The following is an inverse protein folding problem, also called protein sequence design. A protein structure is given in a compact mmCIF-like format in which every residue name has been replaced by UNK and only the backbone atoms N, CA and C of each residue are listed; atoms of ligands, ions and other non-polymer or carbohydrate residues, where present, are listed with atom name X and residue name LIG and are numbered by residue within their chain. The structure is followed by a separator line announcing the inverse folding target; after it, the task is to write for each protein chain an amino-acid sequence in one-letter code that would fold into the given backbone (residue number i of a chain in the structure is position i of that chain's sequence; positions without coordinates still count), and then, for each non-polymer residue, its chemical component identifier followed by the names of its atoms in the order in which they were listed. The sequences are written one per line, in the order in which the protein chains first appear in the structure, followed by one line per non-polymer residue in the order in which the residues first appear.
data_IF_103393413257
#
_entry.id   IF_103393413257
#
_cell.length_a   1.000
_cell.length_b   1.000
_cell.length_c   1.000
_cell.angle_alpha   90.00
_cell.angle_beta   90.00
_cell.angle_gamma   90.00
#
_symmetry.space_group_name_H-M   'P 1'
#
loop_
_entity.id
_entity.type
_entity.pdbx_description
1 polymer ?
#
# COMPACT_ATOMS: atom_id res chain seq x y z
N UNK A 1 -11.36 -28.27 60.38
CA UNK A 1 -11.89 -29.37 59.40
C UNK A 1 -13.72 -29.57 59.21
N UNK A 2 -14.75 -29.71 60.60
CA UNK A 2 -15.86 -29.31 59.82
C UNK A 2 -16.41 -28.41 59.00
N UNK A 3 -15.99 -27.32 58.99
CA UNK A 3 -15.86 -26.17 58.35
C UNK A 3 -16.10 -26.07 56.74
N UNK A 4 -14.50 -27.01 56.88
CA UNK A 4 -13.82 -26.90 55.45
C UNK A 4 -14.75 -28.26 54.37
N UNK A 5 -14.87 -29.46 55.46
CA UNK A 5 -15.30 -30.73 54.91
C UNK A 5 -17.02 -30.25 54.45
N UNK A 6 -17.28 -29.27 55.12
CA UNK A 6 -18.69 -28.50 54.64
C UNK A 6 -18.69 -27.77 53.55
N UNK A 7 -17.61 -27.16 53.36
CA UNK A 7 -17.67 -26.58 51.78
C UNK A 7 -17.07 -27.46 50.80
N UNK A 8 -16.50 -28.14 51.21
CA UNK A 8 -15.70 -28.74 49.88
C UNK A 8 -16.88 -30.17 49.31
N UNK A 9 -17.37 -30.42 50.70
CA UNK A 9 -18.70 -31.48 50.10
C UNK A 9 -19.61 -30.20 49.10
N UNK A 10 -20.33 -28.90 49.74
CA UNK A 10 -20.86 -28.24 48.79
C UNK A 10 -20.09 -28.05 47.42
N UNK A 11 -18.95 -27.55 47.08
CA UNK A 11 -18.42 -27.34 45.78
C UNK A 11 -18.27 -28.77 44.87
N UNK A 12 -18.21 -29.83 46.19
CA UNK A 12 -18.52 -31.13 44.66
C UNK A 12 -19.81 -31.14 44.28
N UNK A 13 -20.93 -31.51 45.09
CA UNK A 13 -22.25 -31.53 44.96
C UNK A 13 -22.53 -30.54 43.88
N UNK A 14 -21.79 -29.13 44.11
CA UNK A 14 -22.46 -28.10 42.73
C UNK A 14 -21.91 -28.75 41.32
N UNK A 15 -20.60 -29.45 40.85
CA UNK A 15 -19.74 -29.50 40.44
C UNK A 15 -20.63 -31.06 39.68
N UNK A 16 -20.63 -31.72 40.24
CA UNK A 16 -21.84 -33.07 40.00
C UNK A 16 -23.11 -32.99 39.42
N UNK A 17 -23.60 -31.88 40.02
CA UNK A 17 -24.97 -31.20 39.88
C UNK A 17 -24.71 -30.66 38.13
N UNK A 18 -23.90 -29.34 38.24
CA UNK A 18 -23.75 -28.87 37.02
C UNK A 18 -23.34 -30.01 35.55
N UNK A 19 -22.64 -31.19 35.96
CA UNK A 19 -22.46 -32.46 35.61
C UNK A 19 -23.66 -32.94 34.87
N UNK A 20 -24.58 -32.86 35.48
CA UNK A 20 -25.77 -33.55 35.38
C UNK A 20 -26.92 -32.69 34.87
N UNK A 21 -26.63 -31.38 34.75
CA UNK A 21 -27.36 -30.52 34.21
C UNK A 21 -27.20 -29.98 32.97
N UNK A 22 -25.88 -30.17 32.34
CA UNK A 22 -24.94 -29.72 31.28
C UNK A 22 -25.53 -30.94 30.16
N UNK A 23 -26.87 -31.13 30.26
CA UNK A 23 -27.20 -32.22 28.78
C UNK A 23 -26.91 -31.47 27.19
N UNK A 24 -26.94 -32.26 26.34
CA UNK A 24 -26.62 -31.26 24.79
C UNK A 24 -28.14 -30.83 24.73
N UNK A 25 -29.51 -31.12 25.23
CA UNK A 25 -30.66 -30.20 25.43
C UNK A 25 -30.74 -28.88 25.53
N UNK A 26 -30.16 -29.17 27.08
CA UNK A 26 -30.17 -27.81 27.66
C UNK A 26 -28.80 -26.84 27.01
N UNK A 27 -28.05 -27.28 27.40
CA UNK A 27 -26.43 -26.13 26.18
C UNK A 27 -27.23 -26.32 24.88
N UNK A 28 -27.87 -26.37 24.24
CA UNK A 28 -28.08 -26.33 23.08
C UNK A 28 -28.87 -24.83 23.09
N UNK A 29 -29.65 -24.38 23.95
CA UNK A 29 -30.76 -23.08 24.21
C UNK A 29 -29.92 -21.72 24.47
N UNK A 30 -28.47 -22.29 25.08
CA UNK A 30 -27.82 -21.02 26.25
C UNK A 30 -27.37 -20.48 24.41
N UNK A 31 -26.92 -19.14 24.78
CA UNK A 31 -25.86 -18.23 23.74
C UNK A 31 -24.84 -18.29 24.05
N UNK A 32 -23.26 -18.23 23.33
CA UNK A 32 -21.94 -18.59 23.43
C UNK A 32 -21.57 -17.43 24.69
N UNK A 33 -21.99 -16.41 25.31
CA UNK A 33 -21.73 -15.57 26.38
C UNK A 33 -22.35 -16.11 27.63
N UNK A 34 -23.42 -16.81 27.54
CA UNK A 34 -24.14 -17.72 28.79
C UNK A 34 -23.14 -19.11 28.76
N UNK A 35 -22.84 -19.55 27.59
CA UNK A 35 -21.74 -20.70 28.02
C UNK A 35 -20.58 -20.43 28.94
N UNK A 36 -19.97 -19.25 28.31
CA UNK A 36 -18.51 -18.99 28.61
C UNK A 36 -18.51 -18.20 30.10
N UNK A 37 -19.57 -17.60 30.78
CA UNK A 37 -20.09 -17.76 32.16
C UNK A 37 -20.23 -18.83 32.34
N UNK A 38 -20.79 -20.11 32.25
CA UNK A 38 -20.86 -21.30 33.00
C UNK A 38 -19.36 -22.24 32.89
N UNK A 39 -18.68 -21.76 32.25
CA UNK A 39 -17.23 -22.14 32.50
C UNK A 39 -16.44 -21.64 33.47
N UNK A 40 -16.37 -20.03 33.32
CA UNK A 40 -15.91 -18.84 34.20
C UNK A 40 -16.38 -19.40 35.93
N UNK A 41 -18.29 -19.68 35.78
CA UNK A 41 -18.25 -20.02 37.56
C UNK A 41 -18.40 -21.69 37.73
N UNK A 42 -17.84 -22.62 36.52
CA UNK A 42 -17.76 -24.09 36.84
C UNK A 42 -15.81 -24.10 37.67
N UNK A 43 -15.04 -22.96 36.81
CA UNK A 43 -13.46 -23.15 37.36
C UNK A 43 -13.59 -22.39 38.24
N UNK A 44 -14.24 -21.07 39.25
CA UNK A 44 -14.28 -20.82 40.01
C UNK A 44 -14.71 -21.80 41.16
N UNK A 45 -15.99 -22.79 40.57
CA UNK A 45 -15.97 -23.81 41.84
C UNK A 45 -14.82 -24.61 42.01
N UNK A 46 -14.32 -25.19 40.84
CA UNK A 46 -13.22 -26.12 41.17
C UNK A 46 -12.21 -25.63 41.92
N UNK A 47 -11.61 -24.50 41.80
CA UNK A 47 -10.55 -23.67 42.24
C UNK A 47 -10.94 -23.39 43.66
N UNK A 48 -12.03 -23.04 44.23
CA UNK A 48 -12.50 -23.25 45.67
C UNK A 48 -12.55 -24.52 46.03
N UNK A 49 -12.76 -25.90 45.32
CA UNK A 49 -12.43 -27.09 45.60
C UNK A 49 -11.16 -27.58 45.97
N UNK A 50 -10.37 -27.52 44.99
CA UNK A 50 -9.02 -27.35 45.20
C UNK A 50 -8.44 -26.92 46.36
N UNK A 51 -8.48 -25.52 46.70
CA UNK A 51 -7.86 -25.01 47.76
C UNK A 51 -8.36 -25.82 49.23
N UNK A 52 -9.45 -25.63 49.26
CA UNK A 52 -10.63 -26.27 50.79
C UNK A 52 -9.92 -27.95 50.77
N UNK A 53 -9.35 -28.39 49.29
CA UNK A 53 -9.26 -30.10 49.62
C UNK A 53 -7.84 -30.23 50.18
N UNK A 54 -6.65 -28.65 49.65
CA UNK A 54 -5.23 -28.79 49.41
C UNK A 54 -5.13 -28.03 51.19
N UNK A 55 -5.75 -27.41 52.13
CA UNK A 55 -6.14 -27.07 53.30
C UNK A 55 -6.58 -28.28 54.59
N UNK A 56 -7.82 -28.98 54.16
CA UNK A 56 -8.05 -30.03 54.65
C UNK A 56 -6.84 -31.37 54.88
N UNK A 57 -6.11 -31.36 53.53
CA UNK A 57 -5.13 -32.65 53.41
C UNK A 57 -3.92 -32.53 54.61
N UNK A 58 -3.96 -30.97 54.78
CA UNK A 58 -2.90 -30.46 55.49
C UNK A 58 -3.01 -30.78 56.85
N UNK A 59 -4.50 -31.05 57.58
CA UNK A 59 -5.29 -31.02 58.80
C UNK A 59 -5.22 -32.92 59.16
N UNK A 60 -5.19 -33.34 58.38
CA UNK A 60 -5.60 -34.63 58.09
C UNK A 60 -4.21 -35.77 58.60
N UNK A 61 -3.72 -36.70 59.91
CA UNK A 61 -3.33 -37.64 60.25
C UNK A 61 -3.07 -38.60 59.86
N UNK A 62 -4.11 -39.18 59.86
CA UNK A 62 -4.49 -40.73 59.61
C UNK A 62 -4.33 -40.71 57.78
N UNK A 63 -3.40 -42.10 57.03
CA UNK A 63 -3.16 -42.50 55.90
C UNK A 63 -4.85 -42.61 55.39
N UNK A 64 -5.49 -43.54 55.97
CA UNK A 64 -7.15 -43.84 55.55
C UNK A 64 -7.62 -42.72 55.21
N UNK A 65 -7.57 -41.56 55.83
CA UNK A 65 -8.07 -40.38 55.45
C UNK A 65 -8.01 -39.98 54.35
N UNK A 66 -6.41 -39.80 54.21
CA UNK A 66 -5.65 -39.10 52.98
C UNK A 66 -5.77 -39.98 51.99
N UNK A 67 -5.72 -41.13 51.86
CA UNK A 67 -6.38 -42.03 50.50
C UNK A 67 -8.04 -41.67 50.15
N UNK A 68 -8.68 -41.75 50.74
CA UNK A 68 -10.32 -41.47 50.51
C UNK A 68 -10.30 -39.85 49.95
N UNK A 69 -9.78 -38.73 50.54
CA UNK A 69 -9.93 -37.36 50.18
C UNK A 69 -9.13 -37.59 48.77
N UNK A 70 -7.82 -38.41 48.49
CA UNK A 70 -7.34 -38.49 46.69
C UNK A 70 -7.77 -39.05 45.70
N UNK A 71 -8.98 -40.23 46.32
CA UNK A 71 -10.16 -40.98 45.66
C UNK A 71 -11.06 -39.94 44.76
N UNK A 72 -11.84 -39.07 46.10
CA UNK A 72 -13.10 -37.97 46.04
C UNK A 72 -12.43 -37.22 44.48
N UNK A 73 -10.96 -36.28 45.03
CA UNK A 73 -10.08 -35.55 44.09
C UNK A 73 -10.59 -35.69 42.70
N UNK A 74 -9.89 -36.85 42.37
CA UNK A 74 -9.81 -37.96 40.95
C UNK A 74 -11.02 -37.83 40.51
N UNK A 75 -11.97 -38.33 41.14
CA UNK A 75 -13.41 -38.22 40.58
C UNK A 75 -13.87 -37.07 40.43
N UNK A 76 -14.21 -35.70 41.52
CA UNK A 76 -14.31 -33.93 41.00
C UNK A 76 -13.70 -33.55 39.66
N UNK A 77 -12.14 -33.87 40.00
CA UNK A 77 -11.46 -33.32 38.34
C UNK A 77 -11.92 -33.93 37.41
N UNK A 78 -11.94 -34.95 36.96
CA UNK A 78 -12.34 -36.07 35.96
C UNK A 78 -13.99 -35.44 35.48
N UNK A 79 -14.47 -35.00 36.71
CA UNK A 79 -16.11 -34.70 35.93
C UNK A 79 -15.78 -33.38 35.89
N UNK A 80 -15.07 -32.48 36.32
CA UNK A 80 -15.13 -30.59 35.73
C UNK A 80 -14.12 -30.96 34.30
N UNK A 81 -13.21 -31.88 34.26
CA UNK A 81 -12.59 -32.01 32.64
C UNK A 81 -13.52 -32.34 31.77
N UNK A 82 -14.51 -33.29 32.11
CA UNK A 82 -15.42 -33.64 31.29
C UNK A 82 -16.65 -32.61 31.15
N UNK A 83 -17.26 -31.53 32.23
CA UNK A 83 -17.99 -30.98 31.82
C UNK A 83 -17.12 -29.79 30.97
N UNK A 84 -16.10 -29.33 31.30
CA UNK A 84 -15.59 -28.13 30.79
C UNK A 84 -14.85 -28.18 29.24
N UNK A 85 -14.55 -29.76 29.03
CA UNK A 85 -14.58 -30.09 27.60
C UNK A 85 -16.06 -29.58 26.52
N UNK A 86 -17.08 -30.32 27.03
CA UNK A 86 -18.02 -30.28 26.78
C UNK A 86 -18.61 -28.83 26.55
N UNK A 87 -18.75 -27.71 27.66
CA UNK A 87 -18.79 -26.66 27.28
C UNK A 87 -18.01 -26.20 26.33
N UNK A 88 -16.88 -26.47 26.28
CA UNK A 88 -15.89 -25.51 25.08
C UNK A 88 -16.08 -26.23 23.44
N UNK A 89 -16.93 -27.72 23.13
CA UNK A 89 -16.83 -27.61 22.13
C UNK A 89 -18.20 -27.50 21.98
N UNK A 90 -19.14 -27.02 22.28
CA UNK A 90 -20.62 -26.42 22.02
C UNK A 90 -20.25 -24.87 22.00
N UNK A 91 -18.73 -24.12 22.53
CA UNK A 91 -18.53 -22.92 21.61
C UNK A 91 -18.12 -22.92 20.70
N UNK A 92 -17.27 -24.53 20.35
CA UNK A 92 -16.56 -24.50 18.62
C UNK A 92 -17.11 -25.31 18.01
N UNK A 93 -18.72 -25.68 18.15
CA UNK A 93 -19.50 -25.87 17.23
C UNK A 93 -20.66 -24.76 16.92
N UNK A 94 -20.69 -23.78 17.73
CA UNK A 94 -21.33 -22.70 17.13
C UNK A 94 -20.58 -21.34 16.63
N UNK A 95 -19.50 -21.37 16.82
CA UNK A 95 -18.52 -21.05 15.71
C UNK A 95 -17.72 -22.22 14.86
N UNK A 96 -18.34 -22.27 13.29
CA UNK A 96 -18.12 -22.79 12.56
C UNK A 96 -16.52 -22.69 11.84
N UNK A 97 -15.48 -22.93 12.37
CA UNK A 97 -14.73 -22.67 11.66
C UNK A 97 -15.04 -22.34 10.14
N UNK A 98 -14.01 -21.18 9.92
CA UNK A 98 -14.39 -20.45 8.61
C UNK A 98 -15.54 -19.54 8.45
N UNK A 99 -15.82 -18.63 9.72
CA UNK A 99 -16.27 -17.07 9.30
C UNK A 99 -15.12 -16.15 8.73
N UNK A 100 -14.42 -16.37 7.83
CA UNK A 100 -13.85 -15.51 7.31
C UNK A 100 -14.21 -14.36 8.07
N UNK A 101 -13.09 -13.55 8.43
CA UNK A 101 -13.23 -12.42 9.50
C UNK A 101 -13.70 -11.32 8.09
N UNK A 102 -14.74 -11.06 7.49
CA UNK A 102 -15.12 -10.07 7.30
C UNK A 102 -15.93 -9.06 7.79
N UNK A 103 -14.61 -8.58 8.38
CA UNK A 103 -14.59 -6.92 8.49
C UNK A 103 -15.19 -6.39 7.41
N UNK A 104 -15.92 -5.65 7.55
CA UNK A 104 -16.82 -4.79 6.06
C UNK A 104 -15.22 -3.93 5.71
N UNK A 105 -14.33 -4.62 5.57
CA UNK A 105 -13.10 -3.99 4.24
C UNK A 105 -13.82 -3.08 3.48
N UNK A 106 -13.61 -1.86 3.79
CA UNK A 106 -13.90 -0.67 2.90
C UNK A 106 -12.50 -1.05 1.77
N UNK A 107 -13.07 -2.13 -0.15
CA UNK A 107 -11.91 -2.48 -0.63
C UNK A 107 -11.30 -1.68 -1.31
N UNK A 108 -10.41 -1.02 -0.14
CA UNK A 108 -8.70 -0.68 -0.62
C UNK A 108 -8.53 -1.27 -1.99
N UNK A 109 -7.95 -0.24 -3.01
CA UNK A 109 -7.72 -0.52 -3.91
C UNK A 109 -6.56 -1.51 -3.75
N UNK A 110 -6.34 -2.73 -4.87
CA UNK A 110 -5.61 -3.94 -4.27
C UNK A 110 -3.94 -2.80 -4.07
N UNK A 111 -3.30 -3.48 -3.14
CA UNK A 111 -1.81 -3.12 -3.08
C UNK A 111 -1.44 -3.45 -4.21
N UNK A 112 -0.52 -2.74 -5.10
CA UNK A 112 0.20 -3.64 -6.14
C UNK A 112 1.38 -4.12 -5.82
N UNK A 113 1.77 -5.45 -6.17
CA UNK A 113 3.00 -5.32 -5.59
C UNK A 113 4.38 -4.65 -6.16
N UNK A 114 5.54 -4.52 -5.19
CA UNK A 114 7.02 -3.77 -5.65
C UNK A 114 7.30 -3.76 -6.73
N UNK A 115 7.91 -3.02 -7.31
CA UNK A 115 8.28 -3.54 -8.77
C UNK A 115 9.70 -2.56 -8.50
N UNK A 116 10.94 -4.05 -8.60
CA UNK A 116 12.56 -3.87 -9.09
C UNK A 116 13.02 -4.19 -10.24
N UNK A 117 13.73 -2.65 -10.42
CA UNK A 117 14.57 -2.82 -11.52
C UNK A 117 15.92 -3.53 -11.89
N UNK A 118 16.46 -3.27 -10.71
CA UNK A 118 17.89 -3.62 -10.40
C UNK A 118 18.74 -2.67 -9.80
N UNK A 119 18.20 -1.39 -9.49
CA UNK A 119 19.04 -0.05 -8.97
C UNK A 119 19.08 -0.66 -7.81
N UNK A 120 20.73 -0.30 -7.30
CA UNK A 120 21.08 -0.78 -5.97
C UNK A 120 20.39 0.35 -4.77
N UNK A 121 19.99 1.58 -4.93
CA UNK A 121 19.59 2.65 -4.59
C UNK A 121 17.96 2.16 -3.96
N UNK A 122 17.13 1.33 -4.82
CA UNK A 122 16.03 0.98 -4.80
C UNK A 122 15.62 0.03 -3.81
N UNK A 123 17.12 -1.14 -3.73
CA UNK A 123 17.01 -2.85 -3.12
C UNK A 123 16.27 -2.97 -1.86
N UNK A 124 16.60 -1.86 -0.97
CA UNK A 124 15.90 -2.23 0.30
C UNK A 124 14.96 -2.00 0.70
N UNK A 125 14.39 -0.91 0.08
CA UNK A 125 12.97 -0.40 0.37
C UNK A 125 12.23 -1.51 -0.61
N UNK A 126 12.49 -2.21 -1.88
CA UNK A 126 11.83 -3.00 -2.79
C UNK A 126 11.87 -4.47 -1.45
N UNK A 127 12.95 -4.96 -0.95
CA UNK A 127 13.14 -6.59 -0.11
C UNK A 127 12.70 -6.19 1.03
N UNK A 128 11.70 -5.04 1.51
CA UNK A 128 11.61 -4.89 2.68
C UNK A 128 10.00 -5.05 2.26
N UNK A 129 9.61 -4.17 1.76
CA UNK A 129 8.11 -4.49 1.05
C UNK A 129 7.61 -5.88 0.54
N UNK A 130 8.67 -6.96 -0.59
CA UNK A 130 8.69 -8.07 -0.70
C UNK A 130 8.84 -9.03 0.65
N UNK A 131 9.42 -8.76 1.47
CA UNK A 131 9.18 -9.60 2.37
C UNK A 131 8.53 -9.68 3.26
N UNK A 132 7.81 -8.43 3.67
CA UNK A 132 6.14 -7.88 4.03
C UNK A 132 5.15 -8.68 3.31
N UNK A 133 5.16 -8.58 2.34
CA UNK A 133 4.13 -8.99 1.28
C UNK A 133 3.94 -10.24 1.16
N UNK A 134 5.25 -11.09 0.62
CA UNK A 134 5.21 -11.92 0.07
C UNK A 134 6.03 -13.40 0.60
N UNK A 135 7.44 -13.03 0.69
CA UNK A 135 8.44 -13.86 1.35
C UNK A 135 7.84 -14.15 2.78
N UNK A 136 7.60 -13.70 3.64
CA UNK A 136 7.15 -14.13 4.98
C UNK A 136 5.65 -14.12 5.11
N UNK A 137 5.03 -14.24 4.22
CA UNK A 137 3.12 -14.26 4.58
C UNK A 137 3.14 -15.99 4.26
N UNK A 138 2.68 -16.24 5.21
CA UNK A 138 2.05 -18.19 5.09
C UNK A 138 1.22 -18.40 4.78
N UNK A 139 0.18 -17.40 4.00
CA UNK A 139 -0.78 -18.26 3.29
C UNK A 139 -0.15 -18.35 1.66
N UNK A 140 1.14 -18.07 1.08
CA UNK A 140 1.57 -17.81 0.22
C UNK A 140 2.55 -19.56 0.15
N UNK A 141 2.34 -19.81 -0.84
CA UNK A 141 3.38 -21.13 -1.43
C UNK A 141 4.27 -20.71 -1.96
N UNK A 142 5.48 -21.54 -1.90
CA UNK A 142 6.34 -21.08 -2.94
C UNK A 142 6.56 -20.44 -4.29
N UNK A 143 5.51 -21.94 -4.91
CA UNK A 143 4.86 -21.37 -6.58
C UNK A 143 4.74 -20.02 -7.00
N UNK A 144 3.64 -19.81 -6.14
CA UNK A 144 3.00 -18.39 -5.91
C UNK A 144 3.98 -17.31 -6.10
N UNK A 145 4.79 -17.65 -4.71
CA UNK A 145 6.34 -16.74 -4.33
C UNK A 145 7.19 -16.21 -5.47
N UNK A 146 7.23 -17.72 -6.55
CA UNK A 146 8.33 -17.11 -7.39
C UNK A 146 7.18 -16.73 -8.64
N UNK A 147 6.17 -16.71 -8.87
CA UNK A 147 5.59 -15.94 -9.56
C UNK A 147 5.54 -14.92 -9.87
N UNK A 148 4.85 -14.32 -7.80
CA UNK A 148 5.18 -12.98 -7.70
C UNK A 148 6.18 -12.42 -7.64
N UNK A 149 7.49 -12.91 -7.85
CA UNK A 149 9.17 -12.24 -7.53
C UNK A 149 9.15 -12.14 -8.99
N UNK A 150 8.80 -13.13 -10.15
CA UNK A 150 8.93 -13.11 -11.57
C UNK A 150 8.28 -11.58 -12.03
N UNK A 151 7.10 -11.31 -11.84
CA UNK A 151 6.25 -10.38 -11.62
C UNK A 151 6.57 -9.06 -11.21
N UNK A 152 7.40 -8.97 -10.03
CA UNK A 152 8.21 -8.03 -9.37
C UNK A 152 9.60 -7.72 -9.80
N UNK A 153 10.44 -8.07 -10.46
CA UNK A 153 11.45 -7.62 -11.11
C UNK A 153 11.28 -7.34 -12.38
N UNK A 154 11.92 -5.93 -12.81
CA UNK A 154 12.21 -5.73 -14.45
C UNK A 154 13.48 -5.59 -14.69
N UNK A 155 13.97 -5.10 -15.87
CA UNK A 155 15.40 -4.79 -16.20
C UNK A 155 16.56 -5.92 -15.83
N UNK A 156 17.59 -5.37 -14.75
CA UNK A 156 18.57 -6.26 -14.69
C UNK A 156 18.01 -7.21 -13.66
N UNK A 157 17.39 -7.09 -12.73
CA UNK A 157 16.82 -7.83 -11.97
C UNK A 157 16.39 -9.10 -12.18
N UNK A 158 15.18 -8.82 -13.67
CA UNK A 158 14.66 -9.12 -14.23
C UNK A 158 15.33 -10.78 -14.45
N UNK A 159 16.72 -10.29 -15.13
CA UNK A 159 17.60 -11.46 -15.84
C UNK A 159 18.45 -12.27 -15.20
N UNK A 160 18.70 -11.69 -14.02
CA UNK A 160 19.61 -12.71 -12.88
C UNK A 160 18.72 -14.45 -12.90
N UNK A 161 17.21 -14.50 -13.03
CA UNK A 161 16.71 -15.22 -12.23
C UNK A 161 16.37 -16.02 -13.70
N UNK A 162 15.99 -15.40 -14.55
CA UNK A 162 15.22 -15.39 -16.11
C UNK A 162 15.43 -17.19 -16.88
N UNK A 163 16.74 -17.82 -16.29
CA UNK A 163 16.93 -18.90 -16.82
C UNK A 163 16.47 -20.38 -16.07
N UNK A 164 15.85 -19.30 -14.51
CA UNK A 164 15.17 -20.47 -13.38
C UNK A 164 13.76 -20.82 -13.87
N UNK A 165 13.61 -22.25 -13.74
CA UNK A 165 12.37 -22.81 -13.76
C UNK A 165 11.31 -22.33 -12.50
N UNK A 166 9.64 -21.96 -13.08
CA UNK A 166 8.76 -21.41 -12.24
C UNK A 166 8.35 -22.19 -11.22
N UNK A 167 9.18 -23.60 -10.64
CA UNK A 167 8.54 -24.20 -10.07
C UNK A 167 8.73 -24.16 -8.27
N UNK A 168 8.26 -24.76 -7.27
CA UNK A 168 8.38 -24.62 -6.09
C UNK A 168 9.79 -24.47 -5.19
N UNK A 169 10.99 -25.21 -5.67
CA UNK A 169 11.71 -25.56 -5.46
C UNK A 169 12.95 -24.38 -6.04
N UNK A 170 12.88 -23.99 -6.63
CA UNK A 170 13.46 -23.33 -7.18
C UNK A 170 13.19 -21.77 -6.53
N UNK A 171 12.52 -21.14 -6.00
CA UNK A 171 12.43 -20.00 -5.41
C UNK A 171 12.98 -19.47 -4.50
N UNK A 172 13.43 -20.53 -3.44
CA UNK A 172 14.31 -20.11 -2.59
C UNK A 172 15.86 -19.74 -2.93
N UNK A 173 16.82 -20.65 -3.96
CA UNK A 173 17.52 -20.45 -4.67
C UNK A 173 17.21 -19.48 -5.53
N UNK A 174 16.29 -18.67 -5.99
CA UNK A 174 16.13 -17.52 -6.89
C UNK A 174 16.17 -16.76 -6.14
N UNK A 175 15.53 -16.71 -5.00
CA UNK A 175 15.21 -15.37 -3.62
C UNK A 175 16.96 -15.05 -3.51
N UNK A 176 17.89 -15.87 -2.82
CA UNK A 176 19.09 -15.85 -2.56
C UNK A 176 19.67 -15.43 -3.51
N UNK A 177 19.53 -15.84 -4.52
CA UNK A 177 20.34 -15.07 -5.98
C UNK A 177 20.15 -14.14 -6.04
N UNK A 178 19.16 -13.23 -6.05
CA UNK A 178 18.70 -11.96 -6.28
C UNK A 178 19.19 -11.07 -4.89
N UNK A 179 19.35 -11.76 -3.64
CA UNK A 179 19.95 -11.23 -2.67
C UNK A 179 21.35 -11.31 -2.80
N UNK A 180 22.06 -12.30 -2.79
CA UNK A 180 23.36 -12.25 -3.66
C UNK A 180 24.40 -11.40 -4.16
N UNK A 181 23.12 -11.21 -5.24
CA UNK A 181 23.78 -9.83 -6.30
C UNK A 181 23.25 -8.30 -5.75
N UNK A 182 22.19 -8.09 -4.89
CA UNK A 182 21.87 -6.80 -4.81
C UNK A 182 21.83 -6.58 -3.50
N UNK A 183 21.65 -7.17 -2.48
CA UNK A 183 22.51 -7.16 -0.66
C UNK A 183 23.70 -6.90 -0.25
N UNK A 184 24.66 -6.09 -1.30
CA UNK A 184 25.61 -5.81 -1.15
C UNK A 184 26.28 -4.52 -0.35
N UNK A 185 25.93 -4.67 1.37
CA UNK A 185 25.94 -3.32 1.93
C UNK A 185 27.74 -2.15 0.96
N UNK A 186 28.15 -3.18 1.05
CA UNK A 186 29.44 -2.56 0.40
C UNK A 186 29.37 -1.70 -1.23
N UNK A 187 28.56 -2.42 -1.80
CA UNK A 187 27.75 -1.35 -3.00
C UNK A 187 27.30 -0.12 -2.71
N UNK A 188 26.10 -0.94 -1.84
CA UNK A 188 24.61 -0.02 -1.77
C UNK A 188 25.19 1.30 -1.01
N UNK A 189 26.20 1.61 -0.46
CA UNK A 189 26.71 2.46 0.60
C UNK A 189 26.97 3.35 0.19
N UNK A 190 28.49 3.26 -1.32
CA UNK A 190 28.75 4.28 -1.85
C UNK A 190 27.97 4.60 -3.45
N UNK A 191 26.72 3.70 -3.64
CA UNK A 191 26.24 4.20 -4.87
C UNK A 191 25.43 5.24 -4.12
N UNK A 192 24.41 4.64 -2.57
CA UNK A 192 23.84 6.31 -2.43
C UNK A 192 24.85 7.69 -1.99
N UNK A 193 25.83 7.52 -1.30
CA UNK A 193 27.19 8.73 -1.16
C UNK A 193 27.23 8.97 -2.69
N UNK A 194 27.73 8.18 -3.70
CA UNK A 194 27.70 8.55 -5.52
C UNK A 194 26.23 9.41 -6.02
N UNK A 195 25.44 8.76 -5.76
CA UNK A 195 24.18 9.75 -6.39
C UNK A 195 23.74 11.04 -5.36
N UNK A 196 23.85 11.26 -4.08
CA UNK A 196 23.97 12.36 -2.59
C UNK A 196 24.99 13.28 -3.63
N UNK A 197 25.77 12.95 -3.71
CA UNK A 197 27.30 13.78 -4.24
C UNK A 197 27.01 14.13 -5.49
N UNK A 198 26.74 13.73 -6.08
CA UNK A 198 26.57 13.74 -8.06
C UNK A 198 25.28 13.81 -8.72
N UNK A 199 24.49 14.16 -7.90
CA UNK A 199 22.89 15.33 -7.94
C UNK A 199 23.58 16.28 -9.73
N UNK A 200 22.49 16.52 -10.15
CA UNK A 200 22.73 17.45 -10.99
C UNK A 200 22.42 18.37 -10.89
N UNK A 201 23.13 19.91 -11.37
CA UNK A 201 22.43 21.21 -11.25
C UNK A 201 21.44 21.59 -11.61
N UNK A 202 20.63 22.43 -10.85
CA UNK A 202 19.38 22.69 -11.27
C UNK A 202 19.61 24.08 -11.87
N UNK A 203 19.13 24.20 -13.52
CA UNK A 203 19.98 25.36 -14.37
C UNK A 203 18.56 26.73 -14.10
N UNK A 204 17.97 26.69 -13.75
CA UNK A 204 16.24 27.29 -13.33
C UNK A 204 15.85 27.20 -12.62
N UNK A 205 15.31 28.32 -12.21
CA UNK A 205 14.30 28.66 -11.02
C UNK A 205 12.85 27.66 -11.30
N UNK A 206 12.63 26.14 -11.28
CA UNK A 206 11.80 25.24 -11.61
C UNK A 206 11.25 24.80 -10.70
N UNK A 207 10.04 25.19 -9.96
CA UNK A 207 9.85 24.45 -8.73
C UNK A 207 9.70 22.61 -8.69
N UNK A 208 9.22 22.28 -9.49
CA UNK A 208 9.64 20.80 -9.65
C UNK A 208 10.89 20.10 -9.34
N UNK A 209 11.74 20.72 -10.61
CA UNK A 209 13.25 20.57 -10.24
C UNK A 209 13.91 20.53 -8.67
N UNK A 210 13.50 22.22 -7.61
CA UNK A 210 14.01 22.08 -6.53
C UNK A 210 13.47 20.98 -5.91
N UNK A 211 12.13 20.96 -5.95
CA UNK A 211 11.74 19.63 -5.24
C UNK A 211 11.95 18.40 -5.31
N UNK A 212 12.51 17.97 -6.42
CA UNK A 212 13.03 16.23 -7.46
C UNK A 212 14.39 17.07 -6.47
N UNK A 213 15.45 17.60 -6.65
CA UNK A 213 16.67 17.70 -5.95
C UNK A 213 16.52 17.73 -4.38
N UNK A 214 15.53 18.45 -3.47
CA UNK A 214 15.67 18.00 -1.72
C UNK A 214 14.91 16.63 -1.36
N UNK A 215 13.88 16.12 -2.51
CA UNK A 215 13.52 14.78 -2.43
C UNK A 215 14.49 13.71 -2.36
N UNK A 216 15.37 14.11 -3.51
CA UNK A 216 16.15 12.78 -4.17
C UNK A 216 17.48 13.28 -2.63
N UNK A 217 17.98 14.26 -2.24
CA UNK A 217 18.86 14.54 -0.74
C UNK A 217 18.50 13.86 0.09
N UNK A 218 16.97 14.20 0.43
CA UNK A 218 16.01 13.47 1.77
C UNK A 218 16.06 11.98 1.58
N UNK A 219 16.12 11.11 0.45
CA UNK A 219 15.56 9.84 0.57
C UNK A 219 16.86 9.29 0.39
N UNK A 220 18.21 9.72 0.06
CA UNK A 220 19.85 9.45 -0.25
C UNK A 220 19.91 9.20 1.54
N UNK A 221 19.55 10.47 2.19
CA UNK A 221 19.88 10.82 4.13
C UNK A 221 19.38 9.16 4.24
N UNK A 222 18.14 9.57 4.31
CA UNK A 222 16.98 8.30 5.20
C UNK A 222 17.37 6.79 4.65
N UNK A 223 18.50 6.33 3.32
CA UNK A 223 18.53 5.25 3.39
C UNK A 223 20.01 5.07 3.63
N UNK A 224 20.48 6.02 4.18
CA UNK A 224 22.28 5.93 5.03
C UNK A 224 21.42 5.48 6.22
N UNK A 225 20.85 6.51 6.85
CA UNK A 225 20.56 6.26 8.53
C UNK A 225 19.59 4.74 8.64
N UNK A 226 19.13 4.66 7.64
CA UNK A 226 18.42 2.52 7.67
C UNK A 226 19.76 1.70 7.47
N UNK A 227 20.83 2.09 6.91
CA UNK A 227 22.16 1.45 6.82
C UNK A 227 22.78 1.34 8.07
N UNK A 228 22.84 2.13 8.54
CA UNK A 228 23.18 2.46 10.41
C UNK A 228 24.61 3.74 10.24
N UNK A 229 24.05 4.75 9.39
CA UNK A 229 25.34 5.61 9.22
C UNK A 229 25.00 6.71 9.90
N UNK A 230 26.16 7.10 10.36
CA UNK A 230 26.02 8.33 11.55
C UNK A 230 25.73 9.67 10.33
N UNK A 231 24.44 9.82 9.73
CA UNK A 231 24.10 11.07 8.92
C UNK A 231 23.81 12.29 10.12
N UNK A 232 23.81 12.45 11.24
CA UNK A 232 23.50 13.10 11.89
C UNK A 232 24.75 14.65 11.61
N UNK A 233 26.14 14.06 11.87
CA UNK A 233 27.07 14.95 11.65
C UNK A 233 27.34 15.23 10.50
N UNK A 234 26.44 15.15 8.94
CA UNK A 234 26.86 15.29 7.41
C UNK A 234 26.17 16.43 6.84
N UNK A 235 25.44 17.82 7.66
CA UNK A 235 24.83 18.59 7.56
C UNK A 235 25.73 19.26 7.22
N UNK A 236 26.85 19.78 7.31
CA UNK A 236 28.12 20.56 6.92
C UNK A 236 28.09 20.63 5.11
N UNK A 237 28.50 18.81 5.16
CA UNK A 237 28.61 18.43 3.23
C UNK A 237 27.47 18.50 2.68
N UNK A 238 26.86 17.83 3.47
CA UNK A 238 25.33 18.19 2.91
C UNK A 238 24.83 19.60 2.06
N UNK A 239 24.81 20.11 2.95
CA UNK A 239 24.61 21.64 2.82
C UNK A 239 25.25 22.41 2.24
N UNK A 240 27.07 22.25 2.10
CA UNK A 240 27.96 22.92 0.67
C UNK A 240 27.47 22.28 -0.34
N UNK A 241 26.98 20.50 -0.51
CA UNK A 241 26.80 20.28 -2.08
C UNK A 241 25.73 20.65 -2.69
N UNK A 242 24.64 20.64 -1.67
CA UNK A 242 23.09 20.91 -1.99
C UNK A 242 23.43 22.20 -2.63
N UNK A 243 23.52 23.35 -2.13
CA UNK A 243 24.11 24.66 -2.04
C UNK A 243 24.39 24.77 -3.32
N UNK A 244 25.35 24.14 -3.98
CA UNK A 244 26.15 24.03 -5.48
C UNK A 244 25.50 23.76 -6.68
N UNK A 245 24.34 23.09 -6.28
CA UNK A 245 23.02 22.33 -7.00
C UNK A 245 22.61 22.88 -7.23
N UNK A 246 22.19 24.24 -6.26
CA UNK A 246 20.65 25.37 -6.32
C UNK A 246 21.44 26.31 -7.73
N UNK A 247 20.24 27.15 -8.54
CA UNK A 247 20.14 28.01 -9.24
C UNK A 247 20.61 29.60 -8.66
N UNK A 248 22.01 30.08 -9.59
CA UNK A 248 22.93 30.78 -9.20
C UNK A 248 21.42 32.27 -8.13
N UNK A 249 20.57 32.31 -8.34
CA UNK A 249 19.80 33.47 -7.99
C UNK A 249 19.19 32.76 -6.43
N UNK A 250 18.87 31.35 -6.29
CA UNK A 250 18.58 30.75 -5.50
C UNK A 250 19.71 30.42 -4.58
N UNK A 251 20.90 30.53 -5.22
CA UNK A 251 21.93 30.21 -4.44
C UNK A 251 22.85 31.44 -3.28
N UNK A 252 23.00 32.29 -4.42
CA UNK A 252 22.92 34.33 -3.97
C UNK A 252 22.04 34.15 -2.84
N UNK A 253 20.53 34.54 -2.77
CA UNK A 253 19.55 34.32 -1.71
C UNK A 253 20.42 33.44 -0.58
N UNK A 254 20.48 32.37 -0.35
CA UNK A 254 20.75 31.35 0.75
C UNK A 254 22.02 32.15 1.06
N UNK A 255 22.95 32.00 0.46
CA UNK A 255 24.47 32.86 0.88
C UNK A 255 23.97 33.92 1.86
N UNK A 256 23.12 34.84 1.80
CA UNK A 256 23.07 36.03 2.17
C UNK A 256 21.98 35.73 3.64
N UNK A 257 20.96 35.03 3.43
CA UNK A 257 20.29 34.77 4.59
C UNK A 257 20.92 34.06 5.59
N UNK A 258 21.67 32.66 4.75
CA UNK A 258 22.59 32.15 5.86
C UNK A 258 23.83 33.03 6.22
N UNK A 259 24.03 33.87 6.05
CA UNK A 259 25.51 35.24 6.61
C UNK A 259 24.78 35.36 7.92
N UNK A 260 23.59 35.30 7.75
CA UNK A 260 22.69 36.21 9.66
C UNK A 260 22.73 35.05 10.46
N UNK A 261 23.10 33.93 9.86
CA UNK A 261 22.85 33.51 11.30
C UNK A 261 24.28 33.19 11.86
N UNK A 262 24.17 32.91 13.33
CA UNK A 262 25.28 32.81 14.31
C UNK A 262 25.77 31.36 14.45
N UNK A 263 25.52 30.46 13.74
CA UNK A 263 25.86 28.81 13.47
C UNK A 263 26.13 28.56 12.31
N UNK A 264 26.48 27.63 12.32
CA UNK A 264 26.70 26.54 10.97
C UNK A 264 25.19 26.15 10.40
N UNK A 265 24.67 26.61 9.43
CA UNK A 265 23.31 26.33 8.89
C UNK A 265 23.25 24.71 8.72
N UNK A 266 22.29 24.31 9.09
CA UNK A 266 22.15 22.37 9.52
C UNK A 266 21.19 22.24 7.61
N UNK A 267 21.07 21.16 7.41
CA UNK A 267 20.24 20.69 6.08
C UNK A 267 18.79 20.90 6.48
N UNK A 268 18.54 20.22 7.75
CA UNK A 268 17.22 21.13 8.13
C UNK A 268 16.69 22.47 7.63
N UNK A 269 17.49 23.46 7.76
CA UNK A 269 17.76 24.91 7.72
C UNK A 269 17.66 25.61 6.37
N UNK A 270 18.47 24.51 5.23
CA UNK A 270 18.68 24.63 3.87
C UNK A 270 17.60 23.77 3.10
N UNK A 271 17.05 22.84 3.64
CA UNK A 271 15.82 21.95 2.96
C UNK A 271 14.73 23.09 3.43
N UNK A 272 14.14 23.92 4.31
CA UNK A 272 13.05 24.48 4.60
C UNK A 272 13.07 25.75 3.65
N UNK A 273 14.39 26.53 3.96
CA UNK A 273 14.64 27.87 3.02
C UNK A 273 14.32 27.20 0.95
N UNK A 274 14.66 26.41 0.50
CA UNK A 274 14.41 25.81 -0.74
C UNK A 274 12.70 25.37 -0.91
N UNK A 275 12.28 24.62 0.21
CA UNK A 275 10.48 24.60 0.68
C UNK A 275 10.04 25.74 0.35
N UNK A 276 10.20 26.83 1.23
CA UNK A 276 9.80 28.31 1.26
C UNK A 276 9.83 28.90 -0.18
N UNK A 277 11.24 28.83 -0.64
CA UNK A 277 11.04 28.93 -2.33
C UNK A 277 9.50 28.57 -3.35
N UNK A 278 10.08 26.87 -2.95
CA UNK A 278 9.29 26.16 -4.22
C UNK A 278 7.53 26.51 -3.64
N UNK A 279 6.93 26.70 -2.37
CA UNK A 279 6.19 26.82 -2.23
C UNK A 279 5.45 28.72 -2.55
N UNK A 280 6.50 29.86 -2.62
CA UNK A 280 6.54 30.72 -3.00
C UNK A 280 6.44 31.01 -4.58
N UNK A 281 7.52 30.24 -5.46
CA UNK A 281 6.97 30.09 -6.92
C UNK A 281 5.55 29.49 -7.09
N UNK A 282 5.11 28.28 -6.09
CA UNK A 282 3.43 27.81 -6.46
C UNK A 282 2.55 28.73 -6.65
N UNK A 283 2.83 29.30 -5.43
CA UNK A 283 1.89 30.19 -4.99
C UNK A 283 1.89 31.59 -5.87
N UNK A 284 2.99 32.23 -6.61
CA UNK A 284 3.28 33.17 -7.72
C UNK A 284 2.47 32.74 -9.12
N UNK A 285 2.97 31.21 -9.73
CA UNK A 285 2.57 30.60 -10.48
C UNK A 285 0.65 30.84 -10.44
N UNK A 286 0.01 30.13 -9.26
CA UNK A 286 -1.41 30.03 -8.98
C UNK A 286 -1.82 31.37 -9.50
N UNK A 287 -1.17 32.66 -8.48
CA UNK A 287 -1.77 33.89 -8.95
C UNK A 287 -1.56 34.69 -10.26
N UNK A 288 -0.27 34.37 -11.10
CA UNK A 288 -0.57 34.34 -12.42
C UNK A 288 -1.71 33.36 -13.25
N UNK A 289 -1.74 32.53 -13.23
CA UNK A 289 -2.40 31.88 -13.55
C UNK A 289 -4.06 32.04 -13.34
N UNK A 290 -4.21 32.97 -12.19
CA UNK A 290 -6.06 33.69 -11.58
C UNK A 290 -6.25 35.20 -13.01
N UNK A 291 -5.16 35.37 -13.71
CA UNK A 291 -5.47 36.15 -14.76
C UNK A 291 -5.91 35.84 -15.94
N UNK A 292 -6.27 34.12 -15.97
CA UNK A 292 -7.24 33.76 -16.65
C UNK A 292 -7.48 32.27 -16.45
N UNK A 293 -8.71 32.33 -16.35
CA UNK A 293 -9.77 31.14 -16.09
C UNK A 293 -10.21 30.55 -14.45
N UNK A 294 -10.73 31.77 -13.90
CA UNK A 294 -12.00 31.25 -13.18
C UNK A 294 -13.33 31.20 -13.10
N UNK A 295 -13.10 29.79 -13.60
CA UNK A 295 -14.78 29.46 -14.23
C UNK A 295 -15.30 28.71 -12.79
N UNK A 296 -15.93 29.18 -12.43
CA UNK A 296 -17.28 29.14 -11.06
C UNK A 296 -17.62 27.73 -11.11
N UNK A 297 -17.26 27.10 -10.70
CA UNK A 297 -17.86 25.89 -10.18
C UNK A 297 -19.66 26.32 -9.57
N UNK A 298 -20.88 26.27 -10.11
CA UNK A 298 -22.11 26.53 -9.97
C UNK A 298 -22.86 26.43 -11.05
N UNK A 299 -23.50 25.07 -11.62
CA UNK A 299 -24.52 25.21 -12.05
C UNK A 299 -24.42 23.80 -12.66
N UNK A 300 -24.96 22.28 -12.00
CA UNK A 300 -25.36 21.26 -12.63
C UNK A 300 -27.09 21.66 -13.14
N UNK A 301 -27.26 22.00 -14.54
CA UNK A 301 -27.99 21.76 -16.01
C UNK A 301 -28.25 21.68 -16.84
N UNK A 302 -28.40 20.49 -17.66
CA UNK A 302 -27.62 20.54 -19.06
C UNK A 302 -29.41 21.05 -19.76
N UNK A 303 -28.59 21.80 -21.01
CA UNK A 303 -29.56 22.05 -21.86
C UNK A 303 -28.00 22.66 -23.14
N UNK A 304 -28.32 22.41 -24.11
CA UNK A 304 -27.58 22.55 -25.46
C UNK A 304 -27.47 24.36 -25.67
N UNK A 305 -26.55 24.77 -25.63
CA UNK A 305 -26.05 25.89 -26.88
C UNK A 305 -24.60 26.15 -27.11
N UNK A 306 -24.11 25.72 -28.17
CA UNK A 306 -23.19 26.77 -28.91
C UNK A 306 -21.72 27.00 -28.53
N UNK A 307 -20.48 26.02 -28.94
CA UNK A 307 -19.21 26.82 -28.80
C UNK A 307 -18.85 27.97 -29.58
N UNK A 308 -18.61 28.81 -29.09
CA UNK A 308 -17.87 30.04 -29.73
C UNK A 308 -16.62 29.31 -30.16
N UNK A 309 -15.82 28.48 -31.34
CA UNK A 309 -14.87 28.74 -31.52
C UNK A 309 -13.53 29.57 -31.91
N UNK A 310 -12.38 30.07 -31.00
CA UNK A 310 -11.50 30.46 -31.18
C UNK A 310 -11.15 30.33 -32.96
N UNK A 311 -11.17 32.02 -33.42
CA UNK A 311 -11.19 31.95 -34.86
C UNK A 311 -10.23 31.12 -35.22
N UNK A 312 -9.62 30.32 -35.62
CA UNK A 312 -8.99 30.10 -36.95
C UNK A 312 -9.28 30.22 -38.22
N UNK A 313 -8.93 31.42 -38.64
CA UNK A 313 -9.40 31.90 -40.23
C UNK A 313 -9.01 31.47 -40.93
N UNK A 314 -9.78 29.81 -40.86
CA UNK A 314 -9.91 28.91 -42.21
C UNK A 314 -10.95 29.38 -43.58
N UNK A 315 -9.67 29.14 -44.68
CA UNK A 315 -9.89 30.05 -45.46
C UNK A 315 -10.52 28.24 -46.63
N UNK A 316 -11.44 29.08 -47.04
CA UNK A 316 -12.42 27.61 -47.92
C UNK A 316 -11.61 27.09 -48.95
N UNK A 317 -11.22 25.87 -49.16
CA UNK A 317 -10.44 25.36 -50.10
C UNK A 317 -11.19 25.29 -51.76
N UNK A 318 -12.55 25.53 -51.87
CA UNK A 318 -13.20 25.68 -52.78
C UNK A 318 -12.94 27.33 -53.63
N UNK A 319 -13.20 27.83 -52.66
CA UNK A 319 -13.30 29.40 -53.04
C UNK A 319 -12.55 30.60 -52.52
N UNK A 320 -11.58 30.37 -51.59
CA UNK A 320 -10.69 30.47 -51.19
C UNK A 320 -10.92 31.85 -49.73
N UNK A 321 -12.72 32.08 -49.81
CA UNK A 321 -13.23 33.00 -48.84
C UNK A 321 -13.37 32.36 -47.23
N UNK A 322 -13.04 33.42 -46.03
CA UNK A 322 -13.18 33.34 -44.88
C UNK A 322 -13.62 32.28 -44.31
N UNK A 323 -14.44 30.88 -44.57
CA UNK A 323 -15.32 30.26 -43.82
C UNK A 323 -15.02 28.22 -44.25
N UNK A 324 -15.72 27.86 -43.82
CA UNK A 324 -15.77 26.32 -43.61
C UNK A 324 -15.90 26.21 -45.22
N UNK A 325 -15.97 24.98 -45.58
CA UNK A 325 -16.17 24.08 -47.05
C UNK A 325 -17.81 24.19 -46.62
N UNK A 326 -18.58 23.47 -45.61
CA UNK A 326 -20.13 23.32 -45.28
C UNK A 326 -20.71 25.12 -45.28
N UNK A 327 -20.15 25.81 -45.51
CA UNK A 327 -20.72 27.28 -45.40
C UNK A 327 -20.27 27.80 -47.06
N UNK A 328 -19.86 27.41 -47.84
CA UNK A 328 -19.03 27.50 -48.93
C UNK A 328 -20.66 27.76 -50.22
N UNK A 329 -21.01 28.84 -50.63
CA UNK A 329 -22.36 28.64 -51.35
C UNK A 329 -21.97 28.19 -52.39
N UNK A 330 -21.07 28.16 -52.91
CA UNK A 330 -20.69 27.80 -54.23
C UNK A 330 -20.64 26.07 -54.73
N UNK A 331 -20.13 25.80 -53.54
CA UNK A 331 -20.28 24.28 -53.14
C UNK A 331 -21.62 24.08 -52.89
N UNK A 332 -22.49 24.26 -52.05
CA UNK A 332 -24.09 24.05 -51.83
C UNK A 332 -24.86 24.15 -52.57
N UNK A 333 -24.34 25.15 -53.59
CA UNK A 333 -25.56 25.41 -55.31
C UNK A 333 -25.20 24.55 -56.22
N UNK A 334 -23.91 24.01 -56.00
CA UNK A 334 -23.43 22.74 -56.93
C UNK A 334 -24.07 21.55 -57.29
N UNK A 335 -24.03 20.50 -57.90
CA UNK A 335 -25.58 19.48 -58.32
C UNK A 335 -24.15 18.39 -57.26
N UNK A 336 -24.65 17.21 -57.24
CA UNK A 336 -23.96 16.13 -56.45
C UNK A 336 -22.99 15.32 -57.46
N UNK A 337 -22.57 15.84 -58.47
CA UNK A 337 -22.04 15.05 -59.33
C UNK A 337 -20.45 16.52 -59.45
N UNK A 338 -21.27 17.25 -59.29
CA UNK A 338 -20.16 18.75 -59.44
C UNK A 338 -19.61 18.65 -58.05
N UNK A 339 -20.66 18.51 -56.91
CA UNK A 339 -19.11 18.60 -55.68
C UNK A 339 -17.77 17.27 -56.03
N UNK A 340 -18.38 16.33 -56.01
CA UNK A 340 -17.75 15.27 -55.84
C UNK A 340 -16.03 15.60 -56.86
N UNK A 341 -16.58 15.95 -58.31
CA UNK A 341 -15.47 16.49 -58.97
C UNK A 341 -14.88 17.92 -58.37
N UNK A 342 -15.19 19.26 -56.88
CA UNK A 342 -15.04 20.16 -56.55
C UNK A 342 -13.81 19.27 -55.61
N UNK A 343 -14.78 18.34 -54.44
CA UNK A 343 -14.00 17.84 -53.43
C UNK A 343 -12.53 17.01 -53.99
N UNK A 344 -12.70 16.39 -55.54
CA UNK A 344 -11.35 15.44 -56.10
C UNK A 344 -10.10 16.80 -56.28
N UNK A 345 -10.32 17.58 -57.02
CA UNK A 345 -9.36 18.81 -58.26
C UNK A 345 -9.33 19.97 -56.55
N UNK A 346 -9.84 20.11 -55.41
CA UNK A 346 -9.20 20.44 -54.09
C UNK A 346 -8.47 19.70 -53.09
N UNK A 347 -8.23 18.54 -53.54
CA UNK A 347 -7.54 17.61 -52.47
C UNK A 347 -7.59 17.04 -51.30
N UNK A 348 -8.99 17.32 -50.92
CA UNK A 348 -10.56 16.96 -49.92
C UNK A 348 -10.47 15.49 -49.82
N UNK A 349 -10.59 15.11 -48.62
CA UNK A 349 -11.13 13.79 -48.61
C UNK A 349 -12.39 13.98 -48.86
N UNK A 350 -13.34 13.15 -49.67
CA UNK A 350 -14.56 12.68 -49.78
C UNK A 350 -15.89 12.37 -48.32
N UNK A 351 -14.91 12.10 -47.70
CA UNK A 351 -15.64 12.03 -46.31
C UNK A 351 -15.56 12.69 -45.65
N UNK A 352 -14.52 13.76 -45.22
CA UNK A 352 -14.67 14.17 -44.70
C UNK A 352 -14.05 16.18 -44.16
N UNK A 353 -14.33 16.17 -45.83
CA UNK A 353 -13.89 17.41 -46.68
C UNK A 353 -12.98 18.10 -46.39
N UNK A 354 -12.09 17.97 -45.28
CA UNK A 354 -10.77 18.60 -44.85
C UNK A 354 -9.53 17.97 -45.41
N UNK A 355 -8.59 19.10 -46.02
CA UNK A 355 -7.28 18.79 -46.43
C UNK A 355 -6.59 17.88 -45.09
N UNK A 356 -6.45 16.83 -45.51
CA UNK A 356 -5.50 16.04 -44.92
C UNK A 356 -4.43 14.73 -45.76
N UNK A 357 -3.24 14.97 -44.75
CA UNK A 357 -2.33 13.78 -45.01
C UNK A 357 -2.95 12.91 -44.16
N UNK A 358 -3.78 12.54 -44.62
CA UNK A 358 -4.16 10.77 -44.58
C UNK A 358 -3.95 10.00 -45.87
N UNK A 359 -3.30 8.75 -45.08
CA UNK A 359 -3.06 8.01 -46.32
C UNK A 359 -3.89 7.02 -47.01
N UNK A 360 -3.14 7.45 -48.60
CA UNK A 360 -4.06 7.03 -49.36
C UNK A 360 -4.09 5.46 -49.07
N UNK A 361 -5.44 5.04 -48.77
CA UNK A 361 -5.46 3.57 -49.00
C UNK A 361 -6.17 3.64 -50.37
N UNK A 362 -5.33 3.09 -51.15
CA UNK A 362 -5.72 2.62 -52.54
C UNK A 362 -6.36 1.29 -52.40
N UNK A 363 -7.71 1.45 -52.66
CA UNK A 363 -8.35 0.30 -53.34
C UNK A 363 -7.63 -0.50 -54.54
N UNK A 364 -6.83 -1.11 -54.37
CA UNK A 364 -6.45 -1.76 -55.60
C UNK A 364 -7.53 -2.90 -55.79
N UNK A 365 -8.72 -2.18 -56.53
CA UNK A 365 -9.00 -3.67 -57.02
C UNK A 365 -8.02 -3.96 -58.41
N UNK A 366 -7.85 -5.47 -59.07
CA UNK A 366 -7.63 -5.94 -59.95
C UNK A 366 -6.68 -7.09 -59.49
N UNK A 367 -6.57 -8.32 -59.36
CA UNK A 367 -6.29 -9.16 -60.22
C UNK A 367 -6.88 -10.49 -58.71
N UNK A 368 -6.83 -11.48 -59.72
CA UNK A 368 -7.32 -12.79 -59.15
C UNK A 368 -8.58 -13.31 -58.78
#
# INVERSE_FOLDING_TARGET
MDKLRRVLNNKRKLIEKKHKSNTFEVLSTYNTNEITTQIELLENAFNTYVKTHDELAQELEENSEVDSLIDQFENVSSTYMRVKANLKNMISERNPTEVRDMKKYIKLPPINLPQFSGKLEEWYTFKDQFEAMVHNNQNIDNTQRMHHLRSSLTGQAASVISSMSSDAHSYIEAWNLIKGWFDNKHLVFPTHLHCLFTQPVVQAEAPNMLKTLIDTTNNHIRALETLGRPVDHWDDVIVHTVATKLPPDIRKTWEIESAGQADFPTWKTLSAFVEGRIHALEVMQFRQGSSGKIKQLYNKTAVHAVVAQKEVKTKCQICSQPHSIYQCEMFMKASVSERQLMVKKSQLCLNCLRVSTCGAFTFSLLHG
#
